data_IF_864651841228
#
_entry.id   IF_864651841228
#
_cell.length_a   1.000
_cell.length_b   1.000
_cell.length_c   1.000
_cell.angle_alpha   90.00
_cell.angle_beta   90.00
_cell.angle_gamma   90.00
#
_symmetry.space_group_name_H-M   'P 1'
#
loop_
_entity.id
_entity.type
_entity.pdbx_description
1 polymer ?
#
# COMPACT_ATOMS: atom_id res chain seq x y z
N UNK A 1 2.28 -18.46 5.24
CA UNK A 1 3.08 -17.43 5.90
C UNK A 1 2.03 -15.93 5.51
N UNK A 2 1.43 -15.16 6.69
CA UNK A 2 0.90 -13.88 6.06
C UNK A 2 1.92 -13.21 5.96
N UNK A 3 1.77 -12.48 4.65
CA UNK A 3 2.54 -11.19 4.24
C UNK A 3 3.54 -10.36 5.38
N UNK A 4 4.86 -10.12 5.21
CA UNK A 4 5.43 -9.44 6.51
C UNK A 4 4.98 -8.19 6.63
N UNK A 5 4.57 -7.60 5.73
CA UNK A 5 3.51 -6.52 5.54
C UNK A 5 2.81 -6.36 6.55
N UNK A 6 1.37 -7.61 6.91
CA UNK A 6 0.31 -7.75 7.79
C UNK A 6 0.92 -7.75 9.04
N UNK A 7 2.32 -8.83 9.45
CA UNK A 7 3.08 -8.31 10.81
C UNK A 7 3.42 -7.08 10.99
N UNK A 8 4.09 -6.17 10.16
CA UNK A 8 4.54 -5.25 10.98
C UNK A 8 3.72 -4.25 11.13
N UNK A 9 2.50 -4.16 10.40
CA UNK A 9 0.96 -3.17 11.24
C UNK A 9 0.60 -3.92 12.68
N UNK A 10 0.05 -5.17 12.54
CA UNK A 10 -0.56 -5.48 13.93
C UNK A 10 0.61 -5.13 15.33
N UNK A 11 1.58 -4.72 14.75
CA UNK A 11 2.36 -4.72 16.28
C UNK A 11 2.33 -3.30 17.02
N UNK A 12 1.13 -2.41 16.32
CA UNK A 12 1.66 -1.19 17.28
C UNK A 12 0.13 -0.71 17.52
N UNK A 13 -1.10 -1.40 17.68
CA UNK A 13 -2.33 -0.82 18.70
C UNK A 13 -2.67 0.03 18.85
N UNK A 14 -4.54 0.01 18.18
CA UNK A 14 -5.27 0.94 18.91
C UNK A 14 -5.63 2.21 18.10
N UNK A 15 -4.98 3.26 17.88
CA UNK A 15 -5.27 3.50 16.57
C UNK A 15 -5.06 3.03 14.93
N UNK A 16 -4.16 2.03 15.39
CA UNK A 16 -3.48 1.31 14.24
C UNK A 16 -4.52 0.50 13.76
N UNK A 17 -5.74 0.29 13.89
CA UNK A 17 -6.84 -0.66 13.55
C UNK A 17 -7.34 -0.40 11.85
N UNK A 18 -7.66 0.83 12.00
CA UNK A 18 -8.20 1.66 10.80
C UNK A 18 -7.21 1.80 9.90
N UNK A 19 -5.61 2.42 10.27
CA UNK A 19 -4.78 2.22 9.24
C UNK A 19 -4.72 0.38 8.77
N UNK A 20 -4.09 -0.27 9.93
CA UNK A 20 -4.57 -1.58 9.14
C UNK A 20 -5.22 -2.44 8.53
N UNK A 21 -6.27 -1.74 8.90
CA UNK A 21 -7.19 -2.52 7.92
C UNK A 21 -7.81 -1.25 6.15
N UNK A 22 -7.59 -0.52 6.43
CA UNK A 22 -7.22 0.29 5.02
C UNK A 22 -5.88 -0.15 4.60
N UNK A 23 -5.09 -0.51 4.93
CA UNK A 23 -4.19 -0.93 4.34
C UNK A 23 -3.88 -2.16 3.48
N UNK A 24 -4.75 -3.36 4.88
CA UNK A 24 -4.72 -4.20 4.11
C UNK A 24 -5.27 -4.31 3.26
N UNK A 25 -6.76 -3.63 3.06
CA UNK A 25 -7.85 -3.86 1.81
C UNK A 25 -7.16 -3.41 0.83
N UNK A 26 -6.35 -2.35 0.49
CA UNK A 26 -5.87 -1.73 -0.34
C UNK A 26 -4.50 -2.94 -1.00
N UNK A 27 -4.01 -3.20 -0.08
CA UNK A 27 -3.10 -4.47 -0.67
C UNK A 27 -3.37 -5.66 -1.34
N UNK A 28 -4.64 -5.95 -1.10
CA UNK A 28 -6.06 -7.34 -1.16
C UNK A 28 -6.23 -7.05 -2.38
N UNK A 29 -6.90 -5.44 -2.92
CA UNK A 29 -7.30 -4.95 -4.40
C UNK A 29 -6.13 -5.38 -5.22
N UNK A 30 -4.83 -5.41 -5.01
CA UNK A 30 -3.80 -5.12 -6.06
C UNK A 30 -3.30 -6.39 -6.29
N UNK A 31 -3.36 -7.35 -4.95
CA UNK A 31 -3.19 -8.75 -5.09
C UNK A 31 -4.20 -9.49 -5.95
N UNK A 32 -5.35 -9.12 -5.62
CA UNK A 32 -6.59 -9.89 -6.60
C UNK A 32 -6.42 -9.73 -8.00
N UNK A 33 -5.71 -8.77 -8.95
CA UNK A 33 -5.14 -8.85 -10.00
C UNK A 33 -4.45 -10.04 -10.52
N UNK A 34 -3.75 -10.68 -9.53
CA UNK A 34 -3.16 -12.04 -9.82
C UNK A 34 -4.39 -13.17 -10.43
N UNK A 35 -5.60 -13.24 -10.29
CA UNK A 35 -6.58 -13.81 -10.68
C UNK A 35 -6.78 -13.64 -12.08
N UNK A 36 -7.10 -12.72 -12.43
CA UNK A 36 -6.80 -12.17 -14.22
C UNK A 36 -5.60 -12.32 -14.64
N UNK A 37 -5.11 -12.78 -16.13
CA UNK A 37 -4.12 -12.31 -16.93
C UNK A 37 -4.01 -10.84 -17.74
N UNK A 38 -5.17 -10.27 -17.73
CA UNK A 38 -5.00 -8.56 -18.00
C UNK A 38 -6.66 -8.27 -17.86
N UNK A 39 -6.55 -6.83 -17.89
CA UNK A 39 -8.20 -6.36 -17.75
C UNK A 39 -8.43 -5.96 -15.89
N UNK A 40 -7.86 -6.69 -15.21
CA UNK A 40 -7.72 -6.32 -13.82
C UNK A 40 -7.29 -4.91 -13.48
N UNK A 41 -6.99 -3.50 -14.26
CA UNK A 41 -6.73 -2.72 -13.52
C UNK A 41 -5.69 -2.44 -12.53
N UNK A 42 -4.62 -3.32 -12.95
CA UNK A 42 -3.66 -3.33 -11.67
C UNK A 42 -3.11 -2.23 -11.74
N UNK A 43 -2.92 -1.48 -12.55
CA UNK A 43 -1.91 -0.39 -12.97
C UNK A 43 -2.50 1.04 -11.70
N UNK A 44 -4.09 1.41 -12.06
CA UNK A 44 -4.36 1.94 -11.27
C UNK A 44 -4.93 1.77 -10.27
N UNK A 45 -4.92 0.54 -9.76
CA UNK A 45 -5.03 0.05 -8.44
C UNK A 45 -3.42 0.06 -7.59
N UNK A 46 -2.92 -0.31 -8.44
CA UNK A 46 -0.89 -0.16 -7.44
C UNK A 46 -1.13 1.63 -7.32
N UNK A 47 -1.42 2.05 -8.22
CA UNK A 47 -1.21 3.59 -7.82
C UNK A 47 -1.77 4.19 -7.11
N UNK A 48 -3.74 3.94 -7.27
CA UNK A 48 -4.32 4.20 -5.67
C UNK A 48 -3.76 3.51 -4.91
N UNK A 49 -3.24 2.47 -4.41
CA UNK A 49 -2.84 2.32 -2.76
C UNK A 49 -1.06 3.13 -2.73
N UNK A 50 -0.24 3.24 -3.81
CA UNK A 50 0.21 4.14 -3.53
C UNK A 50 0.60 5.48 -3.08
N UNK A 51 -0.72 6.36 -3.38
CA UNK A 51 -0.79 7.16 -3.18
C UNK A 51 -1.40 7.51 -1.84
N UNK A 52 -2.58 6.26 -1.05
CA UNK A 52 -3.30 6.23 -0.40
C UNK A 52 -2.23 6.53 0.88
N UNK A 53 -0.74 5.39 0.48
CA UNK A 53 0.04 5.17 1.77
C UNK A 53 1.38 6.28 2.05
N UNK A 54 1.41 6.67 0.89
CA UNK A 54 2.19 8.45 0.55
C UNK A 54 1.42 9.40 1.60
N UNK A 55 0.33 9.46 1.34
CA UNK A 55 -0.21 10.17 2.40
C UNK A 55 -0.57 9.89 3.88
N UNK A 56 -0.32 8.33 4.27
CA UNK A 56 -0.38 7.95 5.78
C UNK A 56 1.40 8.01 6.37
N UNK A 57 2.00 7.65 5.04
CA UNK A 57 3.76 8.11 5.73
C UNK A 57 3.87 9.87 6.00
N UNK A 58 3.25 10.52 5.24
CA UNK A 58 3.12 12.19 5.59
C UNK A 58 2.22 12.29 6.79
N UNK A 59 1.64 11.46 7.45
CA UNK A 59 0.63 11.75 8.25
C UNK A 59 1.75 11.08 9.67
N UNK A 60 2.51 10.35 9.51
CA UNK A 60 3.26 9.97 10.18
C UNK A 60 2.86 8.19 10.92
N UNK A 61 1.71 8.05 10.09
CA UNK A 61 0.91 6.30 10.69
C UNK A 61 1.89 5.12 10.08
N UNK A 62 2.61 5.31 9.15
CA UNK A 62 3.26 4.21 8.31
C UNK A 62 4.77 4.82 8.01
N UNK A 63 5.93 4.15 8.27
CA UNK A 63 7.40 4.61 7.58
C UNK A 63 7.13 4.28 6.13
N UNK A 64 8.09 5.55 5.53
CA UNK A 64 8.22 5.09 4.16
C UNK A 64 8.47 3.72 3.27
N UNK A 65 9.46 3.37 4.42
CA UNK A 65 10.14 2.13 4.09
C UNK A 65 9.39 0.53 4.24
N UNK A 66 8.36 0.82 5.33
CA UNK A 66 7.30 -0.24 5.27
C UNK A 66 6.04 -0.17 4.43
N UNK A 67 5.89 1.47 3.64
CA UNK A 67 4.97 1.47 2.65
C UNK A 67 5.58 0.96 1.28
N UNK A 68 6.50 1.09 1.23
CA UNK A 68 7.46 0.54 0.15
C UNK A 68 7.02 -0.83 -0.48
N UNK A 69 7.52 -1.61 0.67
CA UNK A 69 7.94 -2.70 0.93
C UNK A 69 6.70 -3.52 0.64
N UNK A 70 6.04 -3.12 1.69
CA UNK A 70 4.48 -3.86 1.77
C UNK A 70 3.99 -2.92 -0.05
N UNK A 71 3.81 -2.58 -0.75
CA UNK A 71 3.55 -1.98 -2.01
C UNK A 71 4.39 -3.06 -3.15
N UNK A 72 5.72 -3.57 -3.11
CA UNK A 72 6.33 -4.24 -3.66
C UNK A 72 6.41 -5.68 -3.63
N UNK A 73 5.96 -6.06 -2.66
CA UNK A 73 5.29 -7.67 -2.03
C UNK A 73 3.95 -7.60 -2.93
N UNK A 74 3.19 -7.02 -2.97
CA UNK A 74 1.61 -6.82 -3.13
C UNK A 74 1.98 -6.91 -4.93
N UNK A 75 2.74 -5.85 -5.51
CA UNK A 75 3.02 -5.86 -7.12
C UNK A 75 3.63 -7.30 -7.65
N UNK A 76 4.32 -7.72 -6.77
CA UNK A 76 5.19 -9.00 -6.85
C UNK A 76 4.50 -10.41 -7.09
N UNK A 77 3.35 -10.09 -6.12
CA UNK A 77 2.62 -10.95 -5.95
C UNK A 77 1.19 -11.38 -7.19
N UNK A 78 0.69 -10.07 -7.25
CA UNK A 78 0.05 -9.50 -8.67
C UNK A 78 0.67 -9.69 -9.88
N UNK A 79 1.73 -9.25 -10.36
CA UNK A 79 2.48 -9.31 -11.91
C UNK A 79 3.78 -9.66 -11.08
N UNK A 80 4.44 -11.16 -11.41
CA UNK A 80 5.76 -11.59 -11.35
C UNK A 80 6.33 -10.87 -12.71
N UNK A 81 7.28 -10.52 -12.33
CA UNK A 81 8.13 -10.08 -13.80
C UNK A 81 8.24 -8.46 -14.13
N UNK A 82 7.42 -7.89 -13.48
CA UNK A 82 6.79 -6.37 -13.70
C UNK A 82 7.30 -5.26 -12.88
N UNK A 83 8.61 -5.73 -11.69
CA UNK A 83 9.18 -5.61 -10.68
C UNK A 83 9.49 -3.64 -10.82
N UNK A 84 10.26 -3.66 -11.83
CA UNK A 84 11.27 -2.66 -12.17
C UNK A 84 9.31 -1.84 -12.57
N UNK A 85 8.81 -1.56 -13.13
CA UNK A 85 7.94 -1.03 -13.75
C UNK A 85 7.09 -0.74 -12.35
N UNK A 86 6.28 -1.87 -11.57
CA UNK A 86 6.06 -1.71 -10.56
C UNK A 86 6.84 -0.51 -9.27
N UNK A 87 7.64 -0.71 -9.09
CA UNK A 87 8.64 0.21 -8.59
C UNK A 87 8.66 1.52 -8.84
N UNK A 88 8.42 2.22 -10.45
CA UNK A 88 8.23 3.60 -10.88
C UNK A 88 6.86 4.33 -10.25
N UNK A 89 5.88 3.22 -10.32
CA UNK A 89 4.32 3.48 -9.96
C UNK A 89 4.69 3.60 -8.52
N UNK A 90 4.95 2.81 -7.46
CA UNK A 90 5.21 2.91 -5.90
C UNK A 90 5.73 4.12 -5.90
N UNK A 91 7.05 4.27 -6.46
CA UNK A 91 7.71 5.61 -5.77
C UNK A 91 6.80 6.85 -6.28
N UNK A 92 6.26 6.90 -7.42
CA UNK A 92 5.76 8.02 -7.71
C UNK A 92 4.54 8.21 -7.15
N UNK A 93 3.36 7.23 -7.06
CA UNK A 93 2.67 7.44 -6.18
C UNK A 93 2.81 7.43 -4.67
N UNK A 94 3.76 7.05 -3.98
CA UNK A 94 3.93 7.57 -2.68
C UNK A 94 4.48 9.36 -2.78
N UNK A 95 5.07 9.47 -3.47
CA UNK A 95 5.80 11.16 -3.34
C UNK A 95 4.36 11.81 -4.10
N UNK A 96 3.87 11.25 -4.67
CA UNK A 96 2.06 11.89 -5.01
C UNK A 96 1.49 12.57 -3.61
N UNK A 97 1.36 10.93 -3.05
CA UNK A 97 0.20 10.86 -2.23
C UNK A 97 0.86 11.91 -0.87
N UNK A 98 2.24 11.47 -0.70
CA UNK A 98 2.88 12.61 0.67
C UNK A 98 2.52 14.16 0.44
N UNK A 99 2.21 14.64 -0.35
CA UNK A 99 2.06 16.07 -0.90
C UNK A 99 0.56 16.39 -0.16
N UNK A 100 -0.15 15.10 0.22
CA UNK A 100 -1.31 15.16 0.97
C UNK A 100 -1.59 14.42 1.99
N UNK A 101 -1.15 14.56 3.43
CA UNK A 101 -1.34 13.86 4.74
C UNK A 101 -2.85 13.71 5.02
N UNK A 102 -2.69 12.01 5.03
CA UNK A 102 -3.63 11.21 5.35
C UNK A 102 -3.96 11.07 6.74
N UNK A 103 -4.58 11.71 7.61
CA UNK A 103 -4.98 11.99 8.76
C UNK A 103 -6.08 10.76 9.12
N UNK A 104 -6.17 9.50 9.95
CA UNK A 104 -7.49 8.84 9.76
C UNK A 104 -7.29 8.98 11.53
N UNK A 105 -8.14 10.29 11.08
CA UNK A 105 -9.18 10.78 12.62
C UNK A 105 -8.47 10.22 14.05
N UNK A 106 -8.33 11.00 14.96
CA UNK A 106 -8.67 11.01 15.99
C UNK A 106 -9.68 12.32 16.16
N UNK A 107 -10.85 11.65 17.18
CA UNK A 107 -11.66 13.06 17.40
C UNK A 107 -10.72 13.74 17.99
N UNK A 108 -11.42 15.29 17.48
CA UNK A 108 -10.93 16.57 18.16
C UNK A 108 -11.37 16.46 19.67
#
# INVERSE_FOLDING_TARGET
>A
VPPRARQAVLAAGGGQDKTSRLLTALLADVVSCAQFAEGAGFTEKLNRAAYTLGGLVAAGHLSDSDAQEALREAAAAARPGQEQRSGRIIRSGIAAGAQRPLHLGGRR
#
